data_IF_117720477070
#
_entry.id   IF_117720477070
#
_cell.length_a   1.000
_cell.length_b   1.000
_cell.length_c   1.000
_cell.angle_alpha   90.00
_cell.angle_beta   90.00
_cell.angle_gamma   90.00
#
_symmetry.space_group_name_H-M   'P 1'
#
loop_
_entity.id
_entity.type
_entity.pdbx_description
1 polymer ?
#
# COMPACT_ATOMS: atom_id res chain seq x y z
N UNK A 1 -1.16 -10.14 9.75
CA UNK A 1 -1.69 -11.44 9.65
C UNK A 1 -0.57 -12.10 11.27
N UNK A 2 0.71 -11.71 11.63
CA UNK A 2 0.49 -11.87 12.94
C UNK A 2 0.24 -12.08 13.88
N UNK A 3 -0.89 -10.89 13.74
CA UNK A 3 -1.76 -10.64 14.96
C UNK A 3 -3.26 -11.50 15.15
N UNK A 4 -3.27 -12.41 13.99
CA UNK A 4 -4.04 -13.61 14.02
C UNK A 4 -3.29 -14.84 13.85
N UNK A 5 -2.17 -15.06 13.92
CA UNK A 5 -1.56 -16.26 13.78
C UNK A 5 -1.73 -16.74 12.31
N UNK A 6 -0.94 -15.76 11.08
CA UNK A 6 -0.93 -16.38 9.81
C UNK A 6 0.35 -16.28 9.91
N UNK A 7 0.96 -16.95 8.73
CA UNK A 7 1.96 -16.79 8.13
C UNK A 7 1.65 -15.61 7.51
N UNK A 8 3.54 -14.79 7.25
CA UNK A 8 3.28 -13.57 6.70
C UNK A 8 2.75 -13.35 5.03
N UNK A 9 2.90 -14.74 4.22
CA UNK A 9 2.19 -14.81 3.24
C UNK A 9 0.82 -15.06 2.81
N UNK A 10 0.35 -15.08 4.15
CA UNK A 10 -0.67 -15.72 4.21
C UNK A 10 -2.01 -14.12 3.34
N UNK A 11 -2.75 -14.53 2.53
CA UNK A 11 -4.11 -13.20 1.65
C UNK A 11 -4.53 -12.71 2.33
N UNK A 12 -4.99 -11.15 2.85
CA UNK A 12 -5.48 -10.15 3.43
C UNK A 12 -5.97 -9.26 2.41
N UNK A 13 -6.74 -8.69 2.99
CA UNK A 13 -7.72 -7.53 1.96
C UNK A 13 -7.10 -6.18 2.16
N UNK A 14 -6.78 -5.36 1.07
CA UNK A 14 -6.31 -4.14 1.28
C UNK A 14 -7.63 -2.96 0.61
N UNK A 15 -7.94 -2.45 1.59
CA UNK A 15 -9.11 -1.29 0.80
C UNK A 15 -8.45 0.02 1.09
N UNK A 16 -8.77 0.92 0.44
CA UNK A 16 -9.16 2.12 -0.25
C UNK A 16 -9.86 3.16 0.52
N UNK A 17 -9.63 4.20 1.30
CA UNK A 17 -10.42 5.28 1.65
C UNK A 17 -11.29 4.88 2.64
N UNK A 18 -11.11 3.46 3.34
CA UNK A 18 -12.59 3.01 4.41
C UNK A 18 -13.96 2.88 3.39
N UNK A 19 -14.86 2.67 4.36
CA UNK A 19 -16.34 2.56 3.87
C UNK A 19 -16.45 0.60 3.43
N UNK A 20 -15.81 -0.21 4.01
CA UNK A 20 -15.69 -1.06 4.31
C UNK A 20 -16.84 -1.69 5.53
N UNK A 21 -17.56 -2.69 4.90
CA UNK A 21 -18.51 -3.28 5.46
C UNK A 21 -18.42 -4.82 5.53
N UNK A 22 -18.25 -5.84 6.33
CA UNK A 22 -18.04 -7.23 6.36
C UNK A 22 -18.92 -7.68 7.85
N UNK A 23 -19.71 -8.86 6.74
CA UNK A 23 -20.30 -9.39 8.24
C UNK A 23 -19.67 -10.90 8.32
N UNK A 24 -19.72 -10.94 9.62
CA UNK A 24 -18.92 -12.51 9.88
C UNK A 24 -20.07 -14.06 9.93
N UNK A 25 -19.62 -14.77 8.49
CA UNK A 25 -20.99 -15.87 8.79
C UNK A 25 -20.32 -16.52 9.56
N UNK A 26 -19.20 -16.59 10.25
CA UNK A 26 -19.01 -17.60 11.42
C UNK A 26 -18.00 -17.04 12.81
N UNK A 27 -17.64 -17.88 13.21
CA UNK A 27 -16.37 -17.82 14.52
C UNK A 27 -15.19 -17.09 13.74
N UNK A 28 -14.79 -15.75 13.25
CA UNK A 28 -13.34 -15.52 12.66
C UNK A 28 -12.59 -14.35 13.94
N UNK A 29 -11.49 -14.77 13.73
CA UNK A 29 -10.70 -13.36 14.42
C UNK A 29 -10.31 -12.75 13.27
N UNK A 30 -9.76 -11.34 13.42
CA UNK A 30 -8.80 -10.21 12.19
C UNK A 30 -8.79 -9.63 12.66
N UNK A 31 -7.66 -9.27 12.42
CA UNK A 31 -7.18 -7.93 12.27
C UNK A 31 -6.95 -6.33 11.42
N UNK A 32 -7.03 -5.26 11.74
CA UNK A 32 -7.35 -4.47 10.91
C UNK A 32 -6.01 -3.55 10.98
N UNK A 33 -5.14 -3.25 10.13
CA UNK A 33 -4.04 -2.25 10.58
C UNK A 33 -3.99 -1.14 9.19
N UNK A 34 -2.72 -0.28 9.34
CA UNK A 34 -2.47 0.33 7.93
C UNK A 34 -3.30 1.59 8.54
N UNK A 35 -4.39 2.24 7.68
CA UNK A 35 -4.84 3.49 7.99
C UNK A 35 -5.17 3.70 9.66
N UNK A 36 -5.33 5.12 9.78
CA UNK A 36 -6.30 4.76 11.13
C UNK A 36 -7.32 6.07 10.78
N UNK A 37 -8.62 5.37 11.66
CA UNK A 37 -9.75 6.10 11.55
C UNK A 37 -11.07 4.96 12.42
N UNK A 38 -12.02 5.35 12.22
CA UNK A 38 -12.91 4.65 13.18
C UNK A 38 -12.97 3.25 12.67
N UNK A 39 -13.10 2.32 13.62
CA UNK A 39 -13.57 0.69 13.44
C UNK A 39 -14.39 0.55 14.41
N UNK A 40 -15.62 -0.17 14.05
CA UNK A 40 -17.04 -0.47 14.53
C UNK A 40 -17.21 -2.24 14.42
N UNK A 41 -17.28 -2.62 15.40
CA UNK A 41 -17.86 -3.92 15.80
C UNK A 41 -19.58 -3.81 15.64
N UNK A 42 -20.68 -3.80 15.32
CA UNK A 42 -22.25 -3.83 15.36
C UNK A 42 -22.15 -2.35 15.47
N UNK A 43 -22.10 -1.87 16.89
CA UNK A 43 -22.32 -0.92 17.29
C UNK A 43 -21.55 -0.35 18.09
N UNK A 44 -20.24 -0.54 18.47
CA UNK A 44 -19.29 -0.63 19.48
C UNK A 44 -17.70 -0.22 18.67
N UNK A 45 -16.83 0.72 19.05
CA UNK A 45 -15.70 1.09 18.59
C UNK A 45 -15.25 -0.09 18.92
N UNK A 46 -14.04 -0.50 17.48
CA UNK A 46 -12.97 -1.19 18.22
C UNK A 46 -11.93 -0.87 17.95
N UNK A 47 -10.31 -1.29 18.68
CA UNK A 47 -9.33 -1.19 18.60
C UNK A 47 -8.80 -1.02 16.79
N UNK A 48 -8.27 -0.71 16.51
CA UNK A 48 -6.35 -1.19 15.11
C UNK A 48 -5.70 -1.66 15.81
N UNK A 49 -4.67 -2.47 15.01
CA UNK A 49 -3.57 -3.20 15.59
C UNK A 49 -3.44 -4.25 16.37
N UNK A 50 -4.86 -4.65 17.00
CA UNK A 50 -5.46 -5.48 18.01
C UNK A 50 -6.25 -7.25 16.94
N UNK A 51 -5.67 -8.16 17.87
CA UNK A 51 -7.01 -9.00 17.42
C UNK A 51 -8.28 -8.97 17.96
N UNK A 52 -9.34 -9.04 16.82
CA UNK A 52 -10.72 -8.89 17.01
C UNK A 52 -11.62 -10.22 16.41
N UNK A 53 -12.47 -10.14 17.53
CA UNK A 53 -13.04 -11.51 17.20
C UNK A 53 -14.21 -11.48 17.16
N UNK A 54 -14.86 -11.57 16.15
CA UNK A 54 -16.29 -11.71 15.81
C UNK A 54 -17.04 -12.67 15.57
N UNK A 55 -18.18 -12.75 16.23
CA UNK A 55 -19.20 -14.09 15.99
C UNK A 55 -20.26 -13.90 14.93
N UNK A 56 -20.72 -15.04 14.62
CA UNK A 56 -21.67 -15.11 13.16
C UNK A 56 -23.01 -14.21 13.61
N UNK A 57 -22.94 -12.84 12.44
CA UNK A 57 -23.72 -12.31 12.26
C UNK A 57 -22.71 -10.86 12.65
N UNK A 58 -21.95 -11.07 12.99
CA UNK A 58 -21.23 -9.46 13.64
C UNK A 58 -20.97 -8.66 12.38
N UNK A 59 -20.89 -7.69 12.60
CA UNK A 59 -20.03 -6.69 11.21
C UNK A 59 -19.48 -5.52 11.45
N UNK A 60 -18.12 -5.78 11.16
CA UNK A 60 -17.20 -5.06 10.92
C UNK A 60 -17.32 -3.98 9.99
N UNK A 61 -17.07 -2.51 10.62
CA UNK A 61 -17.14 -1.53 9.79
C UNK A 61 -16.36 -0.89 9.89
N UNK A 62 -15.48 -0.32 8.62
CA UNK A 62 -13.85 0.47 8.54
C UNK A 62 -14.87 2.04 8.30
N UNK A 63 -14.41 2.79 8.97
CA UNK A 63 -14.96 4.63 8.50
C UNK A 63 -13.59 5.07 7.78
N UNK A 64 -13.85 6.32 7.30
CA UNK A 64 -13.00 6.71 6.59
C UNK A 64 -11.70 7.15 7.87
N UNK A 65 -10.58 7.24 7.26
CA UNK A 65 -9.02 7.49 7.48
C UNK A 65 -9.14 8.60 8.21
N UNK A 66 -8.81 8.95 9.14
CA UNK A 66 -7.98 10.79 9.17
C UNK A 66 -6.64 10.62 9.33
N UNK A 67 -5.83 9.61 9.25
CA UNK A 67 -4.08 9.58 9.01
C UNK A 67 -4.19 8.34 8.04
N UNK A 68 -3.18 8.17 6.93
CA UNK A 68 -3.32 7.10 5.63
C UNK A 68 -4.13 7.42 5.08
N UNK A 69 -4.20 6.18 4.28
CA UNK A 69 -5.41 5.94 3.39
C UNK A 69 -5.90 4.55 3.10
N UNK A 70 -4.81 3.30 3.14
CA UNK A 70 -5.00 1.86 2.91
C UNK A 70 -5.22 1.29 4.51
N UNK A 71 -6.47 0.83 4.31
CA UNK A 71 -6.74 -0.23 5.51
C UNK A 71 -5.88 -1.91 4.89
N UNK A 72 -5.30 -2.50 6.45
CA UNK A 72 -5.04 -3.83 5.31
C UNK A 72 -5.96 -4.85 7.02
N UNK A 73 -6.84 -5.98 6.53
CA UNK A 73 -7.48 -6.59 7.07
C UNK A 73 -6.65 -7.96 7.01
N UNK A 74 -6.30 -8.29 8.06
CA UNK A 74 -5.91 -10.43 8.03
C UNK A 74 -7.30 -10.98 8.60
N UNK A 75 -7.59 -12.15 8.32
CA UNK A 75 -8.25 -13.09 8.52
C UNK A 75 -7.88 -14.04 9.42
N UNK A 76 -7.77 -14.64 10.31
CA UNK A 76 -7.20 -16.25 10.92
C UNK A 76 -7.50 -16.97 9.69
N UNK A 77 -6.76 -17.98 9.27
CA UNK A 77 -6.42 -18.98 8.64
C UNK A 77 -6.01 -18.17 6.85
N UNK A 78 -6.34 -17.10 6.95
CA UNK A 78 -6.09 -16.40 5.13
C UNK A 78 -7.31 -16.50 4.77
N UNK A 79 -6.92 -15.94 3.52
CA UNK A 79 -8.30 -15.74 2.35
C UNK A 79 -8.29 -17.03 1.63
N UNK A 80 -9.21 -17.42 1.14
CA UNK A 80 -8.83 -18.93 0.57
C UNK A 80 -8.92 -18.24 -1.20
N UNK A 81 -7.94 -17.54 -1.80
CA UNK A 81 -7.99 -17.34 -2.84
C UNK A 81 -7.00 -17.86 -3.97
N UNK A 82 -7.37 -18.00 -4.99
CA UNK A 82 -6.48 -19.20 -5.89
C UNK A 82 -5.05 -17.94 -5.55
N UNK A 83 -3.46 -18.70 -5.96
CA UNK A 83 -2.44 -17.93 -6.41
C UNK A 83 -2.17 -18.02 -8.19
N UNK A 84 -2.27 -16.63 -8.34
CA UNK A 84 -1.40 -16.49 -10.17
C UNK A 84 0.02 -16.37 -9.78
N UNK A 85 1.09 -16.86 -10.78
CA UNK A 85 2.03 -17.18 -10.80
C UNK A 85 3.03 -16.33 -9.19
N UNK A 86 1.99 -17.67 -8.19
CA UNK A 86 2.65 -17.47 -6.77
C UNK A 86 2.03 -16.14 -5.77
N UNK A 87 1.09 -15.49 -6.27
CA UNK A 87 0.64 -14.20 -5.85
C UNK A 87 -0.94 -14.35 -5.76
N UNK A 88 -1.23 -13.89 -4.53
CA UNK A 88 -2.80 -13.69 -4.01
C UNK A 88 -3.41 -12.23 -4.31
N UNK A 89 -2.59 -11.42 -4.89
CA UNK A 89 -3.01 -9.65 -5.17
C UNK A 89 -3.60 -9.97 -6.38
N UNK A 90 -4.37 -8.56 -6.62
CA UNK A 90 -4.63 -8.27 -8.06
C UNK A 90 -3.78 -7.02 -8.35
N UNK A 91 -2.94 -7.23 -9.74
CA UNK A 91 -2.29 -6.48 -10.29
C UNK A 91 -3.51 -5.77 -11.33
N UNK A 92 -3.52 -4.63 -10.91
CA UNK A 92 -4.24 -3.29 -11.90
C UNK A 92 -3.42 -3.47 -13.49
N UNK A 93 -2.36 -3.71 -13.22
CA UNK A 93 -1.80 -3.53 -14.70
C UNK A 93 -2.01 -4.15 -16.06
N UNK A 94 -1.58 -5.25 -15.33
CA UNK A 94 -1.74 -6.76 -15.71
C UNK A 94 -2.80 -7.91 -16.02
N UNK A 95 -3.93 -7.01 -15.17
CA UNK A 95 -4.88 -7.40 -14.93
C UNK A 95 -4.99 -9.11 -14.43
N UNK A 96 -3.75 -9.34 -13.36
CA UNK A 96 -3.48 -10.94 -13.08
C UNK A 96 -4.06 -10.74 -11.92
N UNK A 97 -4.17 -12.34 -11.27
CA UNK A 97 -4.90 -12.52 -10.34
C UNK A 97 -6.48 -12.40 -9.81
N UNK A 98 -6.89 -13.11 -8.31
CA UNK A 98 -8.27 -12.66 -8.01
C UNK A 98 -8.86 -11.45 -8.49
N UNK A 99 -9.84 -10.96 -9.11
CA UNK A 99 -10.67 -9.60 -9.76
C UNK A 99 -10.88 -8.96 -7.76
N UNK A 100 -10.74 -7.42 -8.00
CA UNK A 100 -11.29 -6.88 -6.82
C UNK A 100 -12.37 -7.73 -6.19
N UNK A 101 -12.56 -7.08 -5.16
CA UNK A 101 -14.07 -7.48 -4.15
C UNK A 101 -14.79 -7.28 -4.23
N UNK A 102 -16.51 -7.62 -4.73
CA UNK A 102 -17.68 -6.95 -4.81
C UNK A 102 -18.30 -6.53 -4.03
N UNK A 103 -19.44 -5.87 -3.62
CA UNK A 103 -20.49 -6.04 -2.28
C UNK A 103 -20.66 -7.00 -2.66
N UNK A 104 -21.55 -7.66 -1.55
CA UNK A 104 -22.08 -9.55 -1.51
C UNK A 104 -21.27 -10.41 -1.53
N UNK A 105 -20.16 -9.90 -1.96
CA UNK A 105 -18.95 -11.56 -2.62
C UNK A 105 -19.23 -11.87 -1.13
N UNK A 106 -18.62 -12.97 -0.68
CA UNK A 106 -18.48 -14.21 -0.08
C UNK A 106 -17.10 -14.59 -0.71
N UNK A 107 -16.37 -14.26 1.01
CA UNK A 107 -14.65 -14.84 1.02
C UNK A 107 -14.80 -15.82 2.19
N UNK A 108 -14.33 -17.12 1.40
CA UNK A 108 -13.69 -18.07 2.17
C UNK A 108 -12.62 -18.18 3.07
N UNK A 109 -12.48 -18.39 3.85
CA UNK A 109 -11.28 -18.22 4.91
C UNK A 109 -10.56 -19.51 4.95
N UNK A 110 -9.10 -20.05 4.95
CA UNK A 110 -8.44 -21.05 5.01
C UNK A 110 -8.73 -21.78 6.33
N UNK A 111 -8.14 -23.22 6.99
CA UNK A 111 -8.68 -23.69 7.94
C UNK A 111 -7.78 -22.35 9.31
N UNK A 112 -8.26 -22.04 10.80
CA UNK A 112 -7.42 -21.42 11.40
C UNK A 112 -6.11 -22.36 11.65
N UNK A 113 -4.95 -21.85 12.31
CA UNK A 113 -3.73 -22.73 12.38
C UNK A 113 -4.19 -22.77 14.09
N UNK A 114 -4.42 -23.76 14.77
CA UNK A 114 -4.22 -24.06 16.22
C UNK A 114 -3.00 -23.30 16.57
N UNK A 115 -2.96 -22.27 16.71
CA UNK A 115 -1.85 -21.37 17.48
C UNK A 115 -2.19 -19.96 17.84
N UNK A 116 -1.17 -19.73 19.18
CA UNK A 116 -1.57 -18.39 19.23
C UNK A 116 -1.13 -17.59 18.44
N UNK A 117 -1.99 -16.21 18.20
CA UNK A 117 -1.36 -15.07 17.79
C UNK A 117 -0.13 -14.65 18.58
N UNK A 118 1.44 -14.56 17.45
CA UNK A 118 2.50 -14.26 17.81
C UNK A 118 2.73 -12.91 18.31
N UNK A 119 1.68 -12.12 18.47
CA UNK A 119 1.54 -10.73 19.34
C UNK A 119 0.08 -10.37 19.90
N UNK A 120 0.15 -9.68 20.29
CA UNK A 120 -0.87 -9.01 20.98
C UNK A 120 -1.45 -7.23 20.43
N UNK A 121 -0.91 -7.25 19.87
CA UNK A 121 -0.72 -6.04 19.80
C UNK A 121 1.05 -5.28 18.34
N UNK A 122 0.42 -4.37 17.07
CA UNK A 122 1.38 -3.52 16.86
C UNK A 122 1.09 -2.07 16.66
N UNK A 123 2.63 -1.80 16.81
CA UNK A 123 2.09 -0.43 16.92
C UNK A 123 1.37 0.76 15.68
N UNK A 124 0.81 1.23 15.88
CA UNK A 124 0.83 2.36 15.12
C UNK A 124 1.88 3.18 14.16
N UNK A 125 1.93 3.08 12.83
CA UNK A 125 2.76 4.24 12.23
C UNK A 125 2.67 5.49 11.53
N UNK A 126 2.36 6.25 12.25
CA UNK A 126 2.70 7.90 11.70
C UNK A 126 3.18 8.07 10.27
N UNK A 127 2.40 7.79 8.88
CA UNK A 127 3.21 8.64 8.44
C UNK A 127 3.85 9.55 8.06
N UNK A 128 5.78 9.67 7.41
CA UNK A 128 6.83 10.05 7.54
C UNK A 128 6.01 11.46 6.51
N UNK A 129 6.49 12.47 6.87
CA UNK A 129 6.50 13.64 5.47
C UNK A 129 8.09 13.90 4.90
N UNK A 130 8.55 13.07 4.82
CA UNK A 130 9.87 12.82 3.98
C UNK A 130 10.40 11.39 3.47
N UNK A 131 10.62 11.36 2.21
CA UNK A 131 10.73 9.77 1.98
C UNK A 131 12.29 9.55 1.61
N UNK A 132 12.78 8.73 2.16
CA UNK A 132 14.48 8.38 1.64
C UNK A 132 14.40 8.29 0.21
N UNK A 133 15.32 8.54 -0.17
CA UNK A 133 15.84 8.06 -1.70
C UNK A 133 17.39 7.81 -1.68
N UNK A 134 17.36 6.44 -2.16
CA UNK A 134 19.06 6.63 -3.23
C UNK A 134 19.36 6.92 -4.30
N UNK A 135 20.64 7.43 -4.82
CA UNK A 135 20.70 7.82 -6.19
C UNK A 135 20.10 6.76 -7.08
N UNK A 136 19.17 6.86 -8.27
CA UNK A 136 18.97 6.18 -9.16
C UNK A 136 20.02 6.04 -10.44
N UNK A 137 19.91 5.08 -11.24
CA UNK A 137 21.16 4.94 -12.60
C UNK A 137 21.03 5.83 -13.59
N UNK A 138 20.04 7.04 -13.61
CA UNK A 138 19.78 7.67 -14.53
C UNK A 138 19.88 9.37 -14.27
N UNK A 139 20.12 9.52 -12.54
CA UNK A 139 20.02 10.52 -11.70
C UNK A 139 21.70 10.74 -12.11
N UNK A 140 21.83 12.44 -12.63
CA UNK A 140 22.90 12.93 -11.79
C UNK A 140 22.85 13.85 -10.51
N UNK A 141 23.88 14.34 -9.85
CA UNK A 141 23.87 15.09 -8.47
C UNK A 141 22.41 16.30 -8.95
N UNK A 142 22.55 16.94 -10.06
CA UNK A 142 21.69 18.32 -9.80
C UNK A 142 20.61 18.08 -10.20
N UNK A 143 19.78 16.79 -10.57
CA UNK A 143 18.64 16.22 -10.78
C UNK A 143 18.14 15.99 -9.51
N UNK A 144 19.06 14.56 -8.63
CA UNK A 144 18.41 14.47 -7.57
C UNK A 144 18.26 15.42 -6.32
N UNK A 145 19.42 16.72 -6.53
CA UNK A 145 19.19 18.07 -5.31
C UNK A 145 18.29 18.37 -5.67
N UNK A 146 17.35 18.64 -7.34
CA UNK A 146 16.51 19.23 -7.38
C UNK A 146 15.13 18.72 -6.44
N UNK A 147 15.00 17.31 -6.80
CA UNK A 147 13.63 16.23 -6.27
C UNK A 147 14.10 16.43 -4.91
N UNK A 148 15.18 16.84 -3.90
CA UNK A 148 14.95 16.85 -2.62
C UNK A 148 14.98 18.06 -2.06
N UNK A 149 15.58 19.44 -2.58
CA UNK A 149 15.09 20.65 -2.51
C UNK A 149 13.49 21.01 -2.87
N UNK A 150 12.69 19.84 -3.43
CA UNK A 150 11.82 20.12 -4.14
C UNK A 150 10.17 20.15 -2.70
N UNK A 151 9.12 20.57 -2.80
CA UNK A 151 7.98 20.15 -1.99
C UNK A 151 6.85 19.63 -3.19
N UNK A 152 6.78 18.06 -3.02
CA UNK A 152 6.04 17.60 -4.03
C UNK A 152 4.72 17.14 -3.39
N UNK A 153 3.41 17.48 -4.19
CA UNK A 153 1.87 17.22 -3.84
C UNK A 153 1.67 15.56 -4.28
N UNK A 154 0.57 14.93 -3.75
CA UNK A 154 -0.10 13.94 -4.82
C UNK A 154 -0.93 14.43 -5.65
N UNK A 155 -0.73 14.05 -7.36
CA UNK A 155 -1.86 13.95 -7.95
C UNK A 155 -2.70 12.87 -8.15
N UNK A 156 -3.51 13.54 -8.00
CA UNK A 156 -5.61 12.45 -8.22
C UNK A 156 -5.06 11.42 -8.84
N UNK A 157 -4.09 11.34 -9.84
CA UNK A 157 -4.36 10.17 -11.00
C UNK A 157 -3.39 9.22 -10.61
N UNK A 158 -3.06 9.32 -9.47
CA UNK A 158 -2.18 8.30 -8.85
C UNK A 158 -3.13 6.83 -8.35
N UNK A 159 -2.13 6.11 -8.62
CA UNK A 159 -3.22 4.61 -8.19
C UNK A 159 -1.98 3.40 -7.64
N UNK A 160 -2.10 2.31 -7.84
CA UNK A 160 -1.03 0.90 -7.36
C UNK A 160 0.35 1.37 -8.63
N UNK A 161 -0.24 1.57 -9.70
CA UNK A 161 1.14 1.37 -10.71
C UNK A 161 2.03 2.98 -10.29
N UNK A 162 1.47 3.78 -9.91
CA UNK A 162 3.03 4.84 -9.77
C UNK A 162 2.04 5.63 -8.63
N UNK A 163 2.57 6.68 -7.74
CA UNK A 163 2.18 7.90 -7.08
C UNK A 163 3.02 8.74 -8.11
N UNK A 164 1.98 9.68 -8.54
CA UNK A 164 2.15 10.52 -9.65
C UNK A 164 2.71 12.23 -8.48
N UNK A 165 3.47 12.54 -8.80
CA UNK A 165 4.01 14.22 -8.17
C UNK A 165 3.61 15.31 -9.17
N UNK A 166 2.96 16.15 -8.35
CA UNK A 166 2.87 17.57 -8.59
C UNK A 166 3.82 18.48 -8.02
N UNK A 167 4.08 19.69 -8.27
CA UNK A 167 5.42 20.48 -7.74
C UNK A 167 5.86 20.86 -9.04
N UNK A 168 7.24 21.47 -9.19
CA UNK A 168 8.06 22.56 -10.30
C UNK A 168 8.84 21.28 -10.95
N UNK A 169 8.58 21.48 -12.04
CA UNK A 169 8.67 20.43 -12.83
C UNK A 169 10.56 20.26 -12.68
N UNK A 170 11.30 19.04 -13.05
CA UNK A 170 12.84 19.03 -12.21
C UNK A 170 12.96 18.89 -13.84
N UNK A 171 14.31 19.86 -14.08
CA UNK A 171 15.14 19.86 -15.53
C UNK A 171 16.22 19.06 -15.17
N UNK A 172 16.13 17.92 -17.14
CA UNK A 172 16.99 16.97 -16.95
C UNK A 172 16.90 17.09 -18.86
N UNK A 173 18.90 16.45 -19.18
CA UNK A 173 18.93 16.69 -20.45
C UNK A 173 18.68 14.97 -21.05
N UNK A 174 17.75 14.37 -20.66
CA UNK A 174 17.79 12.72 -21.02
C UNK A 174 16.32 13.01 -20.93
N UNK A 175 15.37 12.29 -21.94
CA UNK A 175 13.98 12.27 -22.21
C UNK A 175 13.20 11.12 -22.44
N UNK A 176 14.53 10.11 -23.03
CA UNK A 176 14.18 9.16 -23.75
C UNK A 176 15.14 7.82 -23.32
N UNK A 177 15.19 6.46 -22.43
CA UNK A 177 16.20 5.60 -22.54
C UNK A 177 15.89 4.29 -23.17
N UNK A 178 16.55 3.35 -23.39
CA UNK A 178 16.11 1.89 -24.07
C UNK A 178 15.41 1.17 -22.63
N UNK A 179 14.22 0.74 -22.81
CA UNK A 179 13.46 -0.10 -21.85
C UNK A 179 14.62 -1.01 -20.92
N UNK A 180 14.25 -0.78 -19.89
CA UNK A 180 15.26 -1.72 -18.97
C UNK A 180 14.23 -2.34 -17.37
N UNK A 181 14.77 -3.24 -16.97
CA UNK A 181 13.84 -3.17 -15.57
C UNK A 181 13.69 -2.08 -14.74
N UNK A 182 12.89 -2.31 -13.95
CA UNK A 182 12.11 -1.53 -12.94
C UNK A 182 11.93 -2.02 -11.85
N UNK A 183 12.10 -1.43 -10.71
CA UNK A 183 12.02 -1.90 -9.15
C UNK A 183 10.78 -1.09 -8.94
N UNK A 184 10.26 -2.09 -7.71
CA UNK A 184 9.53 -1.01 -6.65
C UNK A 184 9.99 0.26 -5.93
N UNK A 185 9.51 1.30 -5.85
CA UNK A 185 10.18 2.87 -5.68
C UNK A 185 11.33 3.25 -6.37
N UNK A 186 11.37 2.79 -7.69
CA UNK A 186 11.69 3.94 -8.53
C UNK A 186 11.32 5.06 -9.13
N UNK A 187 11.84 6.29 -8.91
CA UNK A 187 11.68 7.51 -8.88
C UNK A 187 11.69 7.65 -10.66
N UNK A 188 11.13 7.46 -11.40
CA UNK A 188 10.94 7.99 -12.90
C UNK A 188 10.90 9.54 -13.28
N UNK A 189 11.40 9.77 -13.72
CA UNK A 189 11.15 11.52 -14.27
C UNK A 189 10.31 11.05 -15.96
N UNK A 190 9.66 11.37 -16.77
CA UNK A 190 8.95 11.91 -17.60
C UNK A 190 8.76 12.97 -18.14
N UNK A 191 9.25 13.28 -19.87
CA UNK A 191 9.13 14.46 -20.10
C UNK A 191 8.52 15.52 -19.98
N UNK A 192 7.48 16.03 -18.95
CA UNK A 192 7.02 16.85 -18.73
C UNK A 192 7.39 16.91 -17.42
N UNK A 193 8.52 16.29 -16.84
CA UNK A 193 9.20 16.84 -15.72
C UNK A 193 8.88 16.46 -14.12
N UNK A 194 7.51 15.99 -14.10
CA UNK A 194 7.18 15.72 -12.75
C UNK A 194 7.47 14.33 -12.53
N UNK A 195 7.91 13.47 -11.30
CA UNK A 195 8.18 12.08 -10.87
C UNK A 195 7.55 11.59 -10.66
N UNK A 196 7.53 10.27 -11.53
CA UNK A 196 6.34 9.25 -10.85
C UNK A 196 7.02 8.24 -9.62
N UNK A 197 6.94 7.94 -8.19
CA UNK A 197 7.11 6.89 -8.12
C UNK A 197 6.61 5.48 -8.16
N UNK A 198 7.20 4.20 -8.78
CA UNK A 198 6.51 3.30 -8.88
C UNK A 198 6.10 2.49 -7.68
N UNK A 199 4.93 1.71 -8.06
CA UNK A 199 4.02 1.45 -7.31
C UNK A 199 4.48 -0.47 -7.06
N UNK A 200 3.63 -1.20 -6.23
CA UNK A 200 3.27 -2.28 -6.43
C UNK A 200 3.23 -3.11 -7.54
N UNK A 201 2.19 -2.35 -8.38
CA UNK A 201 1.67 -2.91 -9.57
C UNK A 201 2.42 -2.22 -10.83
N UNK A 202 3.68 -1.67 -10.60
CA UNK A 202 4.39 -1.02 -11.75
C UNK A 202 4.65 -2.14 -12.95
N UNK A 203 5.14 -1.51 -14.40
CA UNK A 203 5.67 -2.28 -15.41
C UNK A 203 6.64 -3.00 -15.10
N UNK A 204 7.14 -4.16 -15.39
CA UNK A 204 8.65 -4.51 -15.37
C UNK A 204 9.63 -3.89 -16.02
N UNK A 205 9.09 -3.10 -17.31
CA UNK A 205 10.07 -2.37 -17.84
C UNK A 205 10.02 -1.28 -18.37
N UNK A 206 10.57 -0.16 -18.15
CA UNK A 206 10.16 0.91 -18.47
C UNK A 206 10.99 1.63 -18.93
N UNK A 207 11.38 3.12 -19.70
CA UNK A 207 12.26 3.98 -20.92
C UNK A 207 12.28 5.22 -20.32
N UNK A 208 11.70 5.39 -19.18
CA UNK A 208 12.25 6.86 -18.26
C UNK A 208 13.37 6.77 -17.52
N UNK A 209 14.23 7.80 -17.47
CA UNK A 209 15.10 7.95 -16.75
C UNK A 209 14.69 7.66 -14.95
N UNK A 210 15.30 6.87 -14.62
CA UNK A 210 15.23 6.67 -13.42
C UNK A 210 16.44 7.22 -12.03
N UNK A 211 15.81 8.64 -11.53
CA UNK A 211 16.76 9.51 -10.87
C UNK A 211 17.13 9.03 -9.45
N UNK A 212 16.06 8.49 -9.13
CA UNK A 212 16.16 7.69 -7.96
C UNK A 212 15.73 6.58 -7.42
N UNK A 213 15.38 6.21 -6.60
CA UNK A 213 15.09 4.85 -6.14
C UNK A 213 14.71 5.05 -4.17
N UNK A 214 12.96 5.39 -4.06
CA UNK A 214 12.92 5.34 -2.59
C UNK A 214 12.91 4.09 -1.58
N UNK A 215 13.76 4.10 -0.53
CA UNK A 215 14.38 3.37 0.12
C UNK A 215 12.84 2.31 0.75
N UNK A 216 12.72 1.14 0.82
CA UNK A 216 12.44 -0.19 1.30
C UNK A 216 11.29 0.17 2.45
N UNK A 217 11.92 1.03 3.61
CA UNK A 217 11.60 1.73 4.95
C UNK A 217 10.53 2.92 4.31
N UNK A 218 10.78 3.50 3.65
CA UNK A 218 9.96 4.82 2.64
C UNK A 218 8.95 4.34 2.54
N UNK A 219 8.62 3.14 1.29
CA UNK A 219 7.67 2.79 0.89
C UNK A 219 6.18 2.48 1.67
N UNK A 220 6.40 1.97 2.43
CA UNK A 220 5.08 2.32 3.70
C UNK A 220 4.48 3.82 3.74
N UNK A 221 5.25 4.64 3.51
CA UNK A 221 4.84 6.17 3.86
C UNK A 221 4.11 6.62 2.67
N UNK A 222 4.99 6.37 1.89
CA UNK A 222 4.24 6.14 -0.33
C UNK A 222 3.06 5.83 -0.07
N UNK A 223 3.01 4.54 0.53
CA UNK A 223 1.66 3.84 0.38
C UNK A 223 0.61 4.46 0.79
N UNK A 224 0.77 5.05 2.39
CA UNK A 224 0.12 6.03 3.24
C UNK A 224 -0.27 7.32 2.74
N UNK A 225 -0.17 7.81 1.89
CA UNK A 225 -0.02 9.36 1.65
C UNK A 225 -1.29 10.01 0.90
N UNK A 226 -2.32 10.42 1.36
CA UNK A 226 -3.20 10.64 1.54
C UNK A 226 -3.82 12.37 1.02
N UNK A 227 -2.38 12.70 0.67
CA UNK A 227 -2.34 14.60 0.40
C UNK A 227 -1.16 15.11 1.42
N UNK A 228 -1.16 16.64 0.88
CA UNK A 228 -0.48 17.38 1.57
C UNK A 228 0.86 17.16 1.19
N UNK A 229 1.61 18.35 1.26
CA UNK A 229 2.90 18.19 0.82
C UNK A 229 4.13 16.94 1.59
N UNK A 230 5.19 16.63 0.48
CA UNK A 230 5.99 15.40 0.79
C UNK A 230 7.00 15.93 0.55
N UNK A 231 8.63 15.60 1.38
CA UNK A 231 9.88 15.60 0.87
C UNK A 231 10.92 14.60 0.29
N UNK A 232 11.66 14.83 -0.40
CA UNK A 232 12.96 13.47 -0.02
C UNK A 232 13.47 14.26 0.48
N UNK A 233 14.43 13.13 0.90
CA UNK A 233 15.67 13.69 1.77
C UNK A 233 16.71 12.08 1.12
N UNK A 234 17.79 12.36 1.03
CA UNK A 234 18.98 11.53 0.60
C UNK A 234 19.28 10.56 1.58
N UNK A 235 19.06 9.08 1.57
CA UNK A 235 19.26 7.81 2.56
C UNK A 235 20.87 8.05 2.85
#
# INVERSE_FOLDING_TARGET
>A
NRLVGNTEEAAALETLGGGLVLEALGHVTVAVTGAQGEIDIDTRSAGAHTPLHLRPGSRLRLGRPHTGIRYYLAVSGGLSTPAVLGSRAHDTLGRLGPPAIETDQILDTGAARVGHAQVDHVPAIDPSHTFLVLPGPDGDERVLAQLVEGSWDLDPQSDRIGVRLQGRPLRTGTHSLPSKPMVLGAVQLPPNGLPIILGPDHPTTGGYPVIAVVTSASMCDVAQWSGGPRRFRRA
#
